data_IF_038256732064
#
_entry.id   IF_038256732064
#
_cell.length_a   1.000
_cell.length_b   1.000
_cell.length_c   1.000
_cell.angle_alpha   90.00
_cell.angle_beta   90.00
_cell.angle_gamma   90.00
#
_symmetry.space_group_name_H-M   'P 1'
#
loop_
_entity.id
_entity.type
_entity.pdbx_description
1 polymer ?
#
# COMPACT_ATOMS: atom_id res chain seq x y z
N UNK A 1 20.12 40.68 6.20
CA UNK A 1 20.32 39.54 6.40
C UNK A 1 18.45 38.77 5.98
N UNK A 2 18.63 38.27 5.48
CA UNK A 2 17.14 37.44 4.57
C UNK A 2 16.81 36.04 5.38
N UNK A 3 16.06 36.44 6.25
CA UNK A 3 15.62 34.81 6.77
C UNK A 3 14.80 33.93 5.78
N UNK A 4 15.98 32.73 5.67
CA UNK A 4 15.39 31.97 4.69
C UNK A 4 13.90 31.39 5.27
N UNK A 5 12.87 31.03 4.99
CA UNK A 5 11.76 30.54 5.31
C UNK A 5 12.10 29.11 4.85
N UNK A 6 12.31 28.30 5.76
CA UNK A 6 12.10 27.07 6.01
C UNK A 6 10.67 26.12 5.25
N UNK A 7 11.13 26.12 3.92
CA UNK A 7 9.45 25.58 3.22
C UNK A 7 9.77 23.87 3.88
N UNK A 8 8.42 23.95 4.54
CA UNK A 8 7.59 23.38 5.24
C UNK A 8 7.22 21.53 4.17
N UNK A 9 7.95 20.86 3.83
CA UNK A 9 8.63 19.68 2.41
C UNK A 9 8.11 18.18 3.49
N UNK A 10 6.93 17.37 3.25
CA UNK A 10 6.60 16.30 3.12
C UNK A 10 7.54 15.37 3.34
N UNK A 11 8.03 14.60 4.19
CA UNK A 11 8.64 13.54 4.23
C UNK A 11 8.32 12.78 3.06
N UNK A 12 9.39 12.78 2.30
CA UNK A 12 9.51 12.79 0.89
C UNK A 12 8.92 11.05 0.66
N UNK A 13 8.75 10.54 1.57
CA UNK A 13 8.60 8.70 1.62
C UNK A 13 7.04 8.54 1.42
N UNK A 14 5.90 9.47 1.81
CA UNK A 14 4.50 10.07 1.72
C UNK A 14 3.89 11.23 0.70
N UNK A 15 5.05 11.78 0.44
CA UNK A 15 4.58 12.67 -0.58
C UNK A 15 3.59 12.13 -1.97
N UNK A 16 4.21 11.21 -2.15
CA UNK A 16 3.39 10.55 -3.46
C UNK A 16 1.53 9.68 -2.97
N UNK A 17 1.22 9.80 -1.71
CA UNK A 17 -0.21 9.60 -1.23
C UNK A 17 -0.71 10.96 -1.34
N UNK A 18 -0.28 11.66 -2.15
CA UNK A 18 -1.30 13.10 -2.48
C UNK A 18 -1.49 12.81 -4.33
N UNK A 19 -0.41 11.92 -4.92
CA UNK A 19 -0.77 11.68 -6.64
C UNK A 19 -1.99 10.80 -6.33
N UNK A 20 -2.51 10.43 -7.36
CA UNK A 20 -3.79 9.58 -8.26
C UNK A 20 -3.14 8.20 -8.05
N UNK A 21 -4.02 7.33 -7.94
CA UNK A 21 -3.35 6.10 -7.25
C UNK A 21 -4.21 5.52 -8.81
N UNK A 22 -3.10 4.30 -9.10
CA UNK A 22 -3.50 3.01 -9.77
C UNK A 22 -4.61 2.70 -9.81
N UNK A 23 -4.65 1.96 -8.63
CA UNK A 23 -5.71 1.46 -8.09
C UNK A 23 -6.20 2.14 -6.52
N UNK A 24 -7.28 1.86 -6.41
CA UNK A 24 -7.50 2.07 -4.62
C UNK A 24 -9.02 1.19 -4.22
N UNK A 25 -8.29 -0.07 -3.32
CA UNK A 25 -10.19 -0.76 -2.66
C UNK A 25 -10.53 0.09 -1.80
N UNK A 26 -11.35 0.82 -2.77
CA UNK A 26 -12.17 1.96 -1.01
C UNK A 26 -13.22 0.90 -0.42
N UNK A 27 -13.58 -0.75 -0.75
CA UNK A 27 -14.38 -1.27 0.01
C UNK A 27 -13.39 -1.54 1.70
N UNK A 28 -12.64 -2.33 1.54
CA UNK A 28 -11.25 -2.84 2.27
C UNK A 28 -10.30 -1.35 2.95
N UNK A 29 -10.35 -0.34 2.47
CA UNK A 29 -10.01 0.94 2.91
C UNK A 29 -11.21 1.03 3.87
N UNK A 30 -12.20 1.43 3.38
CA UNK A 30 -13.39 1.61 4.12
C UNK A 30 -13.29 0.71 5.28
N UNK A 31 -14.30 -0.53 5.51
CA UNK A 31 -13.88 -1.37 6.18
C UNK A 31 -12.89 -1.35 7.10
N UNK A 32 -12.12 -1.20 7.10
CA UNK A 32 -10.48 -1.29 7.74
C UNK A 32 -10.20 0.18 8.22
N UNK A 33 -10.65 1.25 7.95
CA UNK A 33 -10.61 2.69 8.57
C UNK A 33 -12.02 2.46 9.67
N UNK A 34 -13.20 2.14 9.52
CA UNK A 34 -14.03 1.70 10.51
C UNK A 34 -13.43 1.07 11.38
N UNK A 35 -12.43 -0.75 11.23
CA UNK A 35 -12.19 -1.14 12.50
C UNK A 35 -11.29 -0.41 13.16
N UNK A 36 -9.93 0.11 12.50
CA UNK A 36 -9.16 0.82 13.18
C UNK A 36 -9.42 2.44 14.26
N UNK A 37 -10.49 3.05 13.04
CA UNK A 37 -10.07 4.63 13.96
C UNK A 37 -11.62 4.78 14.40
N UNK A 38 -12.59 3.77 14.60
CA UNK A 38 -14.13 3.92 15.19
C UNK A 38 -14.13 5.08 15.77
N UNK A 39 -14.52 6.11 16.18
CA UNK A 39 -15.09 7.03 16.78
C UNK A 39 -16.28 6.30 17.88
N UNK A 40 -16.26 6.21 18.93
CA UNK A 40 -17.63 5.86 19.65
C UNK A 40 -18.86 6.56 19.92
N UNK A 41 -18.92 6.81 18.36
CA UNK A 41 -20.26 7.22 18.03
C UNK A 41 -20.40 7.75 16.40
N UNK A 42 -21.59 7.42 15.53
CA UNK A 42 -21.96 7.67 14.94
C UNK A 42 -22.07 9.39 14.08
N UNK A 43 -20.86 9.94 14.88
CA UNK A 43 -20.94 11.22 14.47
C UNK A 43 -19.74 11.29 14.39
N UNK A 44 -19.50 11.31 12.84
CA UNK A 44 -18.00 12.09 12.21
C UNK A 44 -17.38 13.38 12.63
N UNK A 45 -17.52 13.53 14.20
CA UNK A 45 -16.80 14.39 13.96
C UNK A 45 -14.85 14.43 14.14
N UNK A 46 -14.74 14.61 12.83
CA UNK A 46 -13.25 14.28 12.09
C UNK A 46 -12.30 15.28 14.05
N UNK A 47 -11.63 14.51 14.69
CA UNK A 47 -10.51 14.41 15.43
C UNK A 47 -10.68 15.86 15.87
N UNK A 48 -11.55 16.26 16.47
CA UNK A 48 -12.11 17.71 16.79
C UNK A 48 -11.65 17.19 18.64
N UNK A 49 -10.91 18.11 19.17
CA UNK A 49 -10.62 18.39 20.68
C UNK A 49 -10.29 17.12 21.12
N UNK A 50 -8.81 16.85 21.35
CA UNK A 50 -7.91 16.19 22.68
C UNK A 50 -6.33 17.19 22.70
N UNK A 51 -6.32 18.29 23.25
CA UNK A 51 -5.15 18.81 23.36
C UNK A 51 -4.51 18.29 23.95
N UNK A 52 -3.60 17.19 23.55
CA UNK A 52 -2.69 16.55 24.51
C UNK A 52 -1.35 17.67 24.72
N UNK A 53 -1.00 18.45 25.55
CA UNK A 53 0.32 19.27 25.84
C UNK A 53 1.55 18.25 26.09
N UNK A 54 1.78 17.22 25.09
CA UNK A 54 2.96 16.34 25.32
C UNK A 54 3.37 16.54 23.80
N UNK A 55 5.13 16.45 24.10
CA UNK A 55 5.76 16.36 22.56
C UNK A 55 6.01 15.06 22.72
N UNK A 56 4.67 14.53 21.43
CA UNK A 56 5.14 13.41 20.83
C UNK A 56 6.01 13.01 20.37
N UNK A 57 7.42 12.56 20.78
CA UNK A 57 8.25 12.17 19.97
C UNK A 57 8.05 10.64 19.19
N UNK A 58 7.60 10.70 18.18
CA UNK A 58 7.19 9.37 17.82
C UNK A 58 8.02 8.37 16.63
N UNK A 59 8.92 7.44 16.97
CA UNK A 59 9.81 6.85 16.41
C UNK A 59 8.89 5.72 15.54
N UNK A 60 8.94 6.02 14.57
CA UNK A 60 8.61 4.99 13.36
C UNK A 60 9.98 3.97 12.89
N UNK A 61 9.64 2.54 12.88
CA UNK A 61 10.89 1.88 12.45
C UNK A 61 11.23 1.83 10.38
N UNK A 62 12.05 3.01 10.75
CA UNK A 62 12.70 3.08 9.18
C UNK A 62 13.58 2.09 8.95
N UNK A 63 13.77 0.90 8.19
CA UNK A 63 14.96 0.01 7.67
C UNK A 63 15.75 0.89 7.33
N UNK A 64 17.07 0.93 7.71
CA UNK A 64 18.42 2.02 7.11
C UNK A 64 18.67 2.37 9.04
N UNK A 65 17.91 2.24 9.86
CA UNK A 65 18.90 3.43 11.27
C UNK A 65 18.50 4.02 11.41
N UNK A 66 18.29 5.66 10.69
CA UNK A 66 17.76 6.66 10.48
C UNK A 66 16.08 6.73 11.37
N UNK A 67 16.06 7.30 12.60
CA UNK A 67 14.84 8.10 13.32
C UNK A 67 14.66 9.09 12.39
N UNK A 68 13.46 8.96 11.31
CA UNK A 68 12.73 9.86 11.17
C UNK A 68 11.46 10.74 11.84
N UNK A 69 11.62 11.86 12.14
CA UNK A 69 10.75 12.83 12.97
C UNK A 69 9.76 12.45 12.18
N UNK A 70 8.37 11.80 12.70
CA UNK A 70 7.35 11.88 11.82
C UNK A 70 6.67 12.95 12.18
N UNK A 71 6.97 13.26 13.45
CA UNK A 71 5.86 15.03 14.14
C UNK A 71 5.41 15.90 12.99
N UNK A 72 7.01 16.27 12.40
CA UNK A 72 7.03 16.88 11.25
C UNK A 72 6.27 16.39 10.20
N UNK A 73 6.15 15.33 10.05
CA UNK A 73 5.33 14.71 8.73
C UNK A 73 3.71 14.36 8.42
N UNK A 74 3.31 14.66 9.85
CA UNK A 74 1.92 15.14 10.37
C UNK A 74 1.13 15.79 9.84
N UNK A 75 1.87 17.48 10.34
CA UNK A 75 1.74 18.49 10.40
C UNK A 75 1.71 18.90 9.20
N UNK A 76 2.67 18.68 8.04
CA UNK A 76 2.72 18.65 6.55
C UNK A 76 1.90 17.98 5.56
N UNK A 77 1.74 17.02 5.86
CA UNK A 77 -0.09 16.05 5.46
C UNK A 77 -0.90 16.83 5.79
N UNK A 78 -1.24 17.32 6.91
CA UNK A 78 -2.54 18.09 7.38
C UNK A 78 -2.53 19.34 6.20
N UNK A 79 -1.29 20.26 5.97
CA UNK A 79 -1.46 21.44 5.04
C UNK A 79 -1.68 21.03 3.37
N UNK A 80 -0.94 19.97 3.12
CA UNK A 80 -1.69 19.43 1.21
C UNK A 80 -2.99 18.89 1.14
N UNK A 81 -3.51 18.62 2.22
CA UNK A 81 -4.74 18.39 2.22
C UNK A 81 -5.87 19.18 3.07
N UNK A 82 -6.26 20.25 2.73
CA UNK A 82 -6.78 21.09 3.76
C UNK A 82 -7.85 21.37 3.74
N UNK A 83 -8.54 20.37 3.45
CA UNK A 83 -10.13 19.15 4.69
C UNK A 83 -9.85 18.68 5.93
N UNK A 84 -8.45 18.08 6.46
CA UNK A 84 -8.01 17.65 7.48
C UNK A 84 -7.45 18.42 8.30
N UNK A 85 -7.04 19.75 8.00
CA UNK A 85 -6.56 20.57 8.46
C UNK A 85 -7.23 22.00 9.28
N UNK A 86 -8.81 22.55 9.28
CA UNK A 86 -9.75 22.78 9.07
C UNK A 86 -9.97 22.53 11.10
N UNK A 87 -8.93 22.26 11.49
CA UNK A 87 -8.94 22.08 13.18
C UNK A 87 -8.36 22.41 13.89
N UNK A 88 -6.56 22.60 13.16
CA UNK A 88 -5.68 23.10 13.99
C UNK A 88 -4.84 24.86 14.10
N UNK A 89 -5.80 25.26 13.17
CA UNK A 89 -5.98 26.75 13.13
C UNK A 89 -6.45 27.48 13.82
N UNK A 90 -6.98 27.04 15.43
CA UNK A 90 -8.22 27.77 16.22
C UNK A 90 -6.87 28.10 17.00
N UNK A 91 -6.20 27.10 17.15
CA UNK A 91 -5.26 27.54 18.99
C UNK A 91 -3.88 28.56 18.68
N UNK A 92 -3.88 29.29 17.94
CA UNK A 92 -3.20 30.80 18.38
C UNK A 92 -4.13 32.33 17.59
N UNK A 93 -5.10 32.39 18.10
CA UNK A 93 -5.54 33.84 18.09
C UNK A 93 -6.09 34.48 19.34
N UNK A 94 -5.93 34.42 20.67
CA UNK A 94 -6.23 35.41 21.81
C UNK A 94 -6.41 36.58 20.92
N UNK A 95 -8.20 36.63 20.46
CA UNK A 95 -8.42 38.07 20.02
C UNK A 95 -9.73 38.35 20.15
N UNK A 96 -10.25 39.29 21.06
CA UNK A 96 -11.61 39.47 21.59
C UNK A 96 -11.83 40.43 20.02
N UNK A 97 -12.78 39.70 19.66
CA UNK A 97 -13.53 40.59 18.40
C UNK A 97 -15.04 40.20 18.29
N UNK A 98 -15.64 41.78 18.46
CA UNK A 98 -17.29 41.36 18.61
C UNK A 98 -18.01 40.89 17.71
N UNK A 99 -19.22 40.65 17.70
CA UNK A 99 -20.50 40.18 17.50
C UNK A 99 -20.26 41.39 16.04
N UNK A 100 -20.95 40.98 15.20
CA UNK A 100 -21.39 41.74 13.87
C UNK A 100 -22.34 40.67 13.24
N UNK A 101 -23.91 40.55 12.88
CA UNK A 101 -24.45 39.89 12.14
C UNK A 101 -24.47 40.37 10.68
N UNK A 102 -24.15 39.60 9.78
CA UNK A 102 -24.11 39.68 8.86
C UNK A 102 -24.30 38.15 8.01
N UNK A 103 -25.91 37.97 7.86
CA UNK A 103 -25.86 36.69 6.17
C UNK A 103 -25.41 35.76 6.20
N UNK A 104 -25.36 34.60 6.88
CA UNK A 104 -24.83 33.42 6.46
C UNK A 104 -25.31 32.51 5.50
N UNK A 105 -25.01 33.00 4.19
CA UNK A 105 -24.97 31.76 3.28
C UNK A 105 -24.68 30.34 4.01
N UNK A 106 -25.55 29.73 4.78
CA UNK A 106 -25.07 28.24 5.47
C UNK A 106 -24.66 27.17 4.18
N UNK A 107 -23.24 27.52 3.90
CA UNK A 107 -22.81 26.81 2.94
C UNK A 107 -22.61 25.22 3.85
N UNK A 108 -23.61 24.48 3.83
CA UNK A 108 -23.23 23.07 4.25
C UNK A 108 -22.15 22.09 3.26
N UNK A 109 -21.00 22.33 4.31
CA UNK A 109 -19.56 21.74 3.92
C UNK A 109 -20.15 20.53 4.23
N UNK A 110 -20.29 19.40 3.25
CA UNK A 110 -20.46 18.01 3.25
C UNK A 110 -19.03 17.59 3.40
N UNK A 111 -18.45 16.76 4.55
CA UNK A 111 -17.06 15.57 4.31
C UNK A 111 -16.74 15.09 3.42
N UNK A 112 -15.57 15.22 2.68
CA UNK A 112 -15.79 14.36 1.04
C UNK A 112 -15.01 13.01 2.20
N UNK A 113 -15.94 12.11 1.55
CA UNK A 113 -15.61 10.73 2.02
C UNK A 113 -14.92 10.09 0.97
N UNK A 114 -13.97 10.04 0.67
CA UNK A 114 -13.11 9.20 -0.45
C UNK A 114 -12.27 8.32 0.24
N UNK A 115 -12.06 7.13 -0.66
CA UNK A 115 -10.94 5.94 -0.26
C UNK A 115 -9.72 6.98 -0.19
N UNK A 116 -9.33 7.40 -0.84
CA UNK A 116 -8.17 7.98 -0.49
C UNK A 116 -7.44 9.02 0.56
N UNK A 117 -9.29 10.08 1.27
CA UNK A 117 -9.56 10.68 2.40
C UNK A 117 -9.06 9.54 3.70
N UNK A 118 -9.61 8.43 3.53
CA UNK A 118 -10.20 7.47 4.71
C UNK A 118 -8.65 6.84 4.67
N UNK A 119 -7.81 6.43 3.56
CA UNK A 119 -6.41 5.71 3.83
C UNK A 119 -5.34 6.75 4.13
N UNK A 120 -5.53 8.19 3.72
CA UNK A 120 -4.90 9.17 5.03
C UNK A 120 -5.03 9.36 6.26
N UNK A 121 -6.41 9.13 6.44
CA UNK A 121 -6.97 9.13 7.66
C UNK A 121 -6.39 8.11 8.35
N UNK A 122 -6.64 6.79 8.00
CA UNK A 122 -6.01 5.89 8.43
C UNK A 122 -4.20 6.30 9.18
N UNK A 123 -3.62 6.65 8.10
CA UNK A 123 -2.05 6.50 7.73
C UNK A 123 -1.92 7.23 9.16
N UNK A 124 -2.90 8.49 9.36
CA UNK A 124 -2.66 9.73 10.19
C UNK A 124 -2.66 8.97 11.85
N UNK A 125 -3.67 8.26 11.56
CA UNK A 125 -4.10 7.04 12.74
C UNK A 125 -3.09 6.57 13.28
N UNK A 126 -2.64 5.52 12.61
CA UNK A 126 -1.22 4.70 12.56
C UNK A 126 -0.11 5.46 13.46
N UNK A 127 0.38 6.75 12.56
CA UNK A 127 1.23 7.17 13.08
C UNK A 127 1.24 8.09 14.40
N UNK A 128 0.06 8.51 14.87
CA UNK A 128 -0.16 8.81 15.96
C UNK A 128 -0.19 7.95 17.40
N UNK A 129 -1.03 7.11 17.30
CA UNK A 129 -1.80 5.99 17.86
C UNK A 129 -0.99 4.96 17.54
N UNK A 130 -0.39 4.16 16.96
CA UNK A 130 0.16 2.89 16.33
C UNK A 130 1.31 2.83 15.84
N UNK A 131 2.04 3.86 16.34
CA UNK A 131 3.48 3.59 15.96
C UNK A 131 4.31 2.72 15.61
N UNK A 132 4.60 1.80 16.14
CA UNK A 132 5.06 0.32 16.01
C UNK A 132 4.52 -0.44 15.06
N UNK A 133 3.08 -0.31 14.64
CA UNK A 133 2.70 -1.14 13.51
C UNK A 133 2.66 -0.26 11.97
N UNK A 134 3.38 1.07 11.82
CA UNK A 134 3.47 1.39 10.61
C UNK A 134 4.37 1.40 9.97
N UNK A 135 4.67 0.79 8.44
CA UNK A 135 6.28 0.54 8.23
C UNK A 135 6.21 0.69 7.36
N UNK A 136 7.56 1.48 6.69
CA UNK A 136 7.84 2.10 5.41
C UNK A 136 8.87 1.64 4.91
N UNK A 137 8.92 0.65 3.75
CA UNK A 137 9.73 -0.37 3.59
C UNK A 137 9.79 0.27 1.93
N UNK A 138 12.01 0.35 2.06
CA UNK A 138 12.33 0.76 0.36
C UNK A 138 12.60 -0.47 0.18
N UNK A 139 13.23 -1.48 1.58
CA UNK A 139 14.15 -2.79 0.63
C UNK A 139 12.77 -3.94 1.06
N UNK A 140 12.11 -4.26 0.21
CA UNK A 140 11.19 -5.53 0.68
C UNK A 140 12.03 -6.66 1.19
N UNK A 141 13.35 -6.67 1.26
CA UNK A 141 14.09 -8.43 1.52
C UNK A 141 14.48 -8.12 3.00
N UNK A 142 14.68 -6.92 3.63
CA UNK A 142 14.35 -6.68 5.21
C UNK A 142 13.23 -7.42 5.65
N UNK A 143 13.99 -7.89 6.81
CA UNK A 143 13.20 -9.40 7.50
C UNK A 143 12.51 -8.01 8.87
N UNK A 144 12.71 -7.37 8.80
CA UNK A 144 12.11 -6.70 10.41
C UNK A 144 10.54 -6.26 10.46
N UNK A 145 9.88 -6.50 9.33
CA UNK A 145 8.78 -6.05 9.04
C UNK A 145 7.90 -7.55 8.57
N UNK A 146 8.57 -8.69 8.71
CA UNK A 146 8.00 -10.02 8.48
C UNK A 146 8.70 -10.99 9.75
N UNK A 147 8.52 -10.45 11.06
CA UNK A 147 8.51 -11.12 12.42
C UNK A 147 6.95 -11.49 12.46
N UNK A 148 7.16 -12.58 13.09
CA UNK A 148 6.29 -13.34 13.72
C UNK A 148 5.32 -12.42 14.24
N UNK A 149 5.57 -11.56 15.44
CA UNK A 149 4.85 -10.60 15.88
C UNK A 149 4.01 -9.51 14.84
N UNK A 150 4.94 -9.23 14.30
CA UNK A 150 3.97 -7.88 13.42
C UNK A 150 2.88 -8.46 12.02
N UNK A 151 2.98 -10.05 11.88
CA UNK A 151 2.39 -10.39 11.08
C UNK A 151 1.25 -10.81 11.44
N UNK A 152 1.61 -11.30 13.20
CA UNK A 152 0.02 -12.04 13.67
C UNK A 152 -0.56 -10.96 14.46
N UNK A 153 0.34 -10.09 15.31
CA UNK A 153 -0.12 -9.11 16.38
C UNK A 153 -1.35 -8.00 15.16
N UNK A 154 -2.47 -7.64 16.33
CA UNK A 154 -3.56 -6.79 16.35
C UNK A 154 -3.27 -5.22 16.55
N UNK A 155 -3.87 -3.89 15.97
CA UNK A 155 -3.93 -4.33 14.60
C UNK A 155 -3.70 -4.15 13.79
N UNK A 156 -3.73 -5.07 12.79
CA UNK A 156 -2.73 -5.01 11.16
C UNK A 156 -1.62 -4.05 10.90
N UNK A 157 -0.45 -4.38 10.98
CA UNK A 157 0.40 -4.08 10.37
C UNK A 157 -0.05 -2.90 9.07
N UNK A 158 0.14 -1.89 9.00
CA UNK A 158 0.04 -0.99 7.91
C UNK A 158 1.60 -0.71 7.04
N UNK A 159 1.49 -1.38 5.76
CA UNK A 159 2.70 -0.98 5.05
C UNK A 159 2.78 -0.45 3.88
N UNK A 160 3.59 0.07 3.81
CA UNK A 160 3.89 1.72 2.89
C UNK A 160 5.42 0.50 2.00
N UNK A 161 5.29 0.37 1.28
CA UNK A 161 6.13 -0.30 0.07
C UNK A 161 6.33 -0.43 -0.70
N UNK A 162 7.56 0.02 -1.60
CA UNK A 162 8.50 0.38 -2.26
C UNK A 162 8.72 -0.57 -3.16
N UNK A 163 8.60 -1.15 -4.50
CA UNK A 163 9.42 -1.83 -5.63
C UNK A 163 9.55 -1.05 -6.51
N UNK A 164 11.02 -1.40 -6.85
CA UNK A 164 11.66 -0.85 -7.79
C UNK A 164 11.27 -1.44 -9.62
N UNK A 165 11.42 -0.08 -10.77
CA UNK A 165 11.05 -0.71 -11.97
C UNK A 165 12.54 -1.12 -12.41
N UNK A 166 12.38 -2.25 -13.25
CA UNK A 166 13.46 -2.35 -14.53
C UNK A 166 14.50 -0.78 -15.16
N UNK A 167 13.64 0.14 -15.25
CA UNK A 167 14.39 1.39 -15.70
C UNK A 167 14.99 1.83 -14.19
N UNK A 168 14.43 2.36 -13.35
CA UNK A 168 15.00 2.75 -11.94
C UNK A 168 16.32 1.73 -11.65
N UNK A 169 16.12 0.57 -11.50
CA UNK A 169 17.07 -0.34 -11.75
C UNK A 169 18.50 -0.25 -12.05
N UNK A 170 18.13 0.02 -13.70
CA UNK A 170 19.50 -0.02 -14.61
C UNK A 170 20.29 0.95 -13.90
N UNK A 171 19.85 2.33 -13.18
CA UNK A 171 20.54 3.53 -12.81
C UNK A 171 21.01 3.20 -11.36
N UNK A 172 20.69 2.16 -10.59
CA UNK A 172 20.71 2.59 -8.91
C UNK A 172 21.66 1.14 -8.66
N UNK A 173 21.54 0.03 -9.56
CA UNK A 173 22.49 -1.31 -9.82
C UNK A 173 22.21 -2.36 -8.61
N UNK A 174 20.59 -2.36 -8.62
CA UNK A 174 20.12 -3.22 -7.84
C UNK A 174 19.03 -3.91 -8.61
N UNK A 175 19.02 -5.25 -8.49
CA UNK A 175 18.98 -6.13 -9.39
C UNK A 175 17.47 -6.77 -9.49
N UNK A 176 16.57 -6.55 -8.33
CA UNK A 176 15.21 -7.17 -8.45
C UNK A 176 14.47 -6.10 -9.19
N UNK A 177 13.77 -5.72 -10.46
CA UNK A 177 12.62 -5.70 -10.81
C UNK A 177 11.03 -5.71 -10.25
N UNK A 178 10.43 -4.86 -10.49
CA UNK A 178 8.40 -5.42 -9.87
C UNK A 178 8.08 -6.24 -10.80
N UNK A 179 8.29 -8.00 -10.18
CA UNK A 179 7.81 -8.95 -10.96
C UNK A 179 6.83 -9.69 -10.48
N UNK A 180 5.37 -9.09 -10.75
CA UNK A 180 4.42 -9.50 -10.62
C UNK A 180 3.68 -10.81 -10.94
N UNK A 181 4.33 -12.43 -10.48
CA UNK A 181 3.76 -13.57 -10.70
C UNK A 181 2.14 -13.54 -10.50
N UNK A 182 1.23 -13.73 -11.61
CA UNK A 182 -0.45 -13.87 -11.02
C UNK A 182 -0.41 -15.26 -10.79
N UNK A 183 -0.74 -15.40 -9.23
CA UNK A 183 -1.15 -17.02 -9.34
C UNK A 183 -2.62 -17.71 -9.68
N UNK A 184 -3.59 -16.76 -8.95
CA UNK A 184 -5.33 -17.11 -9.33
C UNK A 184 -6.14 -15.57 -9.56
N UNK A 185 -7.08 -16.32 -9.97
CA UNK A 185 -8.29 -15.15 -9.57
C UNK A 185 -9.45 -15.55 -9.66
N UNK A 186 -10.33 -15.21 -9.74
CA UNK A 186 -11.61 -15.38 -9.29
C UNK A 186 -12.44 -14.06 -9.94
N UNK A 187 -13.63 -14.52 -11.04
CA UNK A 187 -13.50 -13.25 -11.94
C UNK A 187 -15.58 -13.47 -11.94
N UNK A 188 -16.49 -12.10 -12.85
CA UNK A 188 -17.46 -12.05 -12.68
C UNK A 188 -18.37 -13.22 -12.29
N UNK A 189 -18.08 -14.46 -13.42
CA UNK A 189 -18.75 -15.71 -12.94
C UNK A 189 -18.94 -16.48 -11.88
N UNK A 190 -18.11 -16.52 -11.04
CA UNK A 190 -17.57 -16.90 -10.10
C UNK A 190 -16.52 -18.04 -10.23
N UNK A 191 -15.85 -18.27 -11.33
CA UNK A 191 -14.81 -19.03 -11.38
C UNK A 191 -13.70 -18.84 -10.98
N UNK A 192 -12.86 -19.95 -10.06
CA UNK A 192 -11.40 -19.16 -10.13
C UNK A 192 -10.17 -19.96 -10.83
N UNK A 193 -9.75 -19.52 -11.68
CA UNK A 193 -8.37 -19.98 -12.73
C UNK A 193 -7.34 -19.61 -12.07
N UNK A 194 -6.37 -20.66 -11.64
CA UNK A 194 -5.03 -20.56 -11.62
C UNK A 194 -4.17 -20.20 -13.10
N UNK A 195 -3.84 -19.05 -12.96
CA UNK A 195 -3.19 -18.30 -14.33
C UNK A 195 -1.59 -18.60 -14.30
N UNK A 196 -1.07 -19.45 -12.68
CA UNK A 196 0.28 -19.30 -12.96
C UNK A 196 0.92 -20.57 -13.86
N UNK A 197 -0.10 -21.41 -14.22
CA UNK A 197 0.39 -22.51 -15.15
C UNK A 197 0.72 -22.11 -16.47
N UNK A 198 -0.14 -21.04 -17.16
CA UNK A 198 -0.07 -20.23 -18.18
C UNK A 198 1.93 -19.89 -18.33
N UNK A 199 2.26 -19.51 -17.26
CA UNK A 199 3.38 -18.82 -17.35
C UNK A 199 4.54 -20.10 -17.89
N UNK A 200 5.29 -20.33 -18.56
CA UNK A 200 6.11 -21.29 -19.02
C UNK A 200 7.29 -20.58 -19.60
N UNK A 201 8.41 -20.86 -19.43
CA UNK A 201 9.60 -20.83 -20.39
C UNK A 201 9.39 -20.52 -22.02
N UNK A 202 10.31 -19.70 -22.30
CA UNK A 202 9.87 -19.33 -24.26
C UNK A 202 10.11 -20.43 -24.41
N UNK A 203 10.96 -21.58 -23.94
CA UNK A 203 11.04 -23.08 -24.73
C UNK A 203 9.65 -23.89 -24.66
N UNK A 204 8.69 -22.79 -23.65
CA UNK A 204 7.72 -24.08 -23.28
C UNK A 204 7.84 -24.83 -22.34
N UNK A 205 8.78 -24.96 -21.67
CA UNK A 205 9.30 -25.43 -20.29
C UNK A 205 7.91 -25.39 -19.63
N UNK A 206 7.59 -25.78 -18.10
CA UNK A 206 6.23 -25.69 -17.26
C UNK A 206 7.36 -25.50 -15.58
N UNK A 207 6.82 -24.96 -15.04
CA UNK A 207 7.21 -24.91 -13.98
C UNK A 207 7.61 -26.44 -12.81
N UNK A 208 9.10 -26.30 -11.89
CA UNK A 208 9.05 -27.61 -11.30
C UNK A 208 7.41 -27.74 -10.20
N UNK A 209 7.45 -29.03 -10.08
CA UNK A 209 6.36 -29.23 -9.03
C UNK A 209 6.35 -28.53 -7.44
N UNK A 210 5.60 -28.17 -7.19
CA UNK A 210 5.36 -27.22 -6.03
C UNK A 210 5.52 -28.44 -4.75
N UNK A 211 6.77 -27.91 -3.80
CA UNK A 211 7.10 -29.20 -3.03
C UNK A 211 5.62 -29.19 -1.87
N UNK A 212 5.26 -30.31 -1.58
CA UNK A 212 3.81 -30.67 -0.59
C UNK A 212 4.51 -31.55 0.72
N UNK A 213 5.43 -32.13 0.08
CA UNK A 213 5.83 -32.74 1.32
C UNK A 213 7.21 -33.10 1.65
N UNK A 214 7.97 -32.92 2.91
CA UNK A 214 9.27 -33.10 3.59
C UNK A 214 9.61 -32.26 4.93
N UNK A 215 10.35 -32.03 5.38
CA UNK A 215 11.01 -31.60 6.52
C UNK A 215 10.80 -30.22 6.35
N UNK A 216 10.48 -29.46 7.31
CA UNK A 216 10.26 -27.77 7.75
C UNK A 216 11.34 -27.33 6.53
N UNK A 217 12.57 -27.58 6.62
CA UNK A 217 14.15 -27.22 6.16
C UNK A 217 13.71 -27.39 4.53
N UNK A 218 13.47 -28.68 3.95
CA UNK A 218 13.17 -29.14 2.56
C UNK A 218 12.01 -28.47 1.95
N UNK A 219 11.21 -28.23 2.74
CA UNK A 219 9.58 -27.49 2.05
C UNK A 219 10.13 -25.75 1.71
N UNK A 220 10.85 -25.21 3.04
CA UNK A 220 11.30 -23.89 2.55
C UNK A 220 12.24 -23.89 1.78
N UNK A 221 13.21 -24.51 1.60
CA UNK A 221 14.03 -24.54 0.10
C UNK A 221 13.24 -24.89 -0.97
N UNK A 222 12.80 -25.99 -1.01
CA UNK A 222 12.19 -26.43 -2.18
C UNK A 222 10.98 -25.46 -2.97
N UNK A 223 10.06 -24.59 -1.76
CA UNK A 223 9.25 -23.63 -2.08
C UNK A 223 10.09 -22.81 -2.69
N UNK A 224 11.03 -21.78 -1.96
CA UNK A 224 12.26 -20.68 -2.70
C UNK A 224 12.70 -21.19 -4.15
N UNK A 225 13.08 -22.42 -4.04
CA UNK A 225 13.43 -22.89 -5.78
C UNK A 225 12.46 -22.66 -6.88
N UNK A 226 11.45 -23.09 -6.17
CA UNK A 226 9.91 -23.11 -6.87
C UNK A 226 9.39 -21.26 -7.53
N UNK A 227 9.75 -20.80 -6.92
CA UNK A 227 9.51 -19.28 -6.75
C UNK A 227 10.33 -18.67 -7.79
N UNK A 228 11.65 -19.28 -7.46
CA UNK A 228 12.85 -17.97 -8.07
C UNK A 228 12.65 -18.71 -9.61
N UNK A 229 12.19 -19.91 -9.62
CA UNK A 229 11.86 -20.46 -11.48
C UNK A 229 11.03 -19.52 -12.23
N UNK A 230 9.95 -19.02 -11.25
CA UNK A 230 9.11 -18.06 -12.05
C UNK A 230 9.60 -17.11 -12.27
N UNK A 231 10.49 -16.46 -11.13
CA UNK A 231 11.17 -15.33 -10.83
C UNK A 231 12.38 -14.86 -12.02
N UNK A 232 13.24 -15.85 -12.34
CA UNK A 232 13.95 -16.11 -13.45
C UNK A 232 13.72 -16.41 -15.11
N UNK A 233 12.14 -16.20 -15.29
CA UNK A 233 11.77 -17.07 -16.70
C UNK A 233 10.69 -15.43 -16.70
N UNK A 234 10.93 -14.52 -15.65
CA UNK A 234 9.19 -13.41 -15.59
C UNK A 234 9.67 -12.58 -16.81
N UNK A 235 8.40 -12.84 -17.28
CA UNK A 235 8.06 -12.01 -18.78
C UNK A 235 6.99 -11.00 -18.16
N UNK A 236 6.65 -9.57 -18.33
CA UNK A 236 5.43 -8.89 -17.83
C UNK A 236 4.42 -8.73 -19.05
N UNK A 237 5.08 -8.98 -19.89
CA UNK A 237 3.66 -9.51 -20.82
C UNK A 237 3.27 -10.60 -21.12
N UNK A 238 3.83 -11.49 -20.55
CA UNK A 238 3.25 -13.13 -20.68
C UNK A 238 2.30 -12.83 -19.14
N UNK A 239 2.79 -12.42 -18.33
CA UNK A 239 1.77 -12.58 -17.32
C UNK A 239 0.56 -11.33 -17.23
N UNK A 240 0.91 -10.70 -18.22
CA UNK A 240 -0.34 -9.46 -18.19
C UNK A 240 -1.14 -10.24 -19.27
N UNK A 241 -0.92 -11.33 -20.47
CA UNK A 241 -1.22 -11.88 -21.17
C UNK A 241 -1.85 -12.95 -20.93
N UNK A 242 -1.80 -13.81 -19.75
CA UNK A 242 -2.31 -14.68 -19.10
C UNK A 242 -3.46 -14.70 -18.19
N UNK A 243 -3.18 -13.37 -17.70
CA UNK A 243 -4.24 -12.44 -16.68
C UNK A 243 -5.64 -12.07 -18.08
N UNK A 244 -5.56 -11.06 -19.35
CA UNK A 244 -5.79 -10.75 -20.27
C UNK A 244 -7.38 -12.39 -20.80
N UNK A 245 -6.13 -13.32 -21.15
CA UNK A 245 -7.06 -14.17 -21.80
C UNK A 245 -7.95 -14.83 -20.70
N UNK A 246 -7.38 -14.88 -19.57
CA UNK A 246 -8.39 -15.52 -18.49
C UNK A 246 -9.91 -14.29 -18.25
N UNK A 247 -9.60 -13.31 -18.64
CA UNK A 247 -10.59 -12.44 -18.20
C UNK A 247 -11.49 -12.54 -19.53
N UNK A 248 -10.42 -12.97 -20.73
CA UNK A 248 -11.45 -12.50 -22.03
C UNK A 248 -12.72 -13.88 -22.01
N UNK A 249 -12.41 -14.93 -20.69
CA UNK A 249 -13.52 -16.38 -20.97
C UNK A 249 -14.19 -16.44 -19.99
N UNK A 250 -13.84 -15.25 -18.87
CA UNK A 250 -14.54 -15.27 -17.61
C UNK A 250 -15.27 -14.08 -16.92
N UNK A 251 -14.43 -12.89 -17.53
CA UNK A 251 -15.39 -11.81 -17.18
C UNK A 251 -14.10 -10.79 -16.61
N UNK A 252 -14.65 -10.04 -15.64
CA UNK A 252 -13.75 -8.79 -14.89
C UNK A 252 -13.73 -9.64 -13.91
N UNK A 253 -12.44 -9.24 -13.04
CA UNK A 253 -11.73 -9.82 -12.26
C UNK A 253 -12.05 -9.50 -10.84
N UNK A 254 -12.87 -9.94 -10.12
CA UNK A 254 -13.29 -9.55 -8.89
C UNK A 254 -12.22 -9.91 -7.31
N UNK A 255 -11.20 -10.78 -7.60
CA UNK A 255 -9.93 -10.64 -6.71
C UNK A 255 -8.78 -11.99 -7.50
N UNK A 256 -7.77 -10.89 -7.41
CA UNK A 256 -6.36 -11.78 -8.03
C UNK A 256 -5.34 -11.73 -7.36
N UNK A 257 -4.66 -12.73 -7.04
CA UNK A 257 -3.35 -12.86 -5.84
C UNK A 257 -2.28 -13.01 -7.11
N UNK A 258 -0.72 -12.71 -6.42
CA UNK A 258 0.44 -12.60 -7.05
C UNK A 258 1.33 -12.55 -5.51
N UNK A 259 2.42 -13.64 -6.59
CA UNK A 259 3.91 -13.61 -5.24
C UNK A 259 4.61 -12.32 -6.74
N UNK A 260 5.35 -11.67 -5.50
CA UNK A 260 6.18 -10.72 -5.84
C UNK A 260 7.38 -10.90 -5.27
N UNK A 261 8.64 -11.56 -5.55
CA UNK A 261 9.76 -11.79 -5.29
C UNK A 261 10.47 -11.01 -4.42
N UNK A 262 10.92 -11.06 -3.08
CA UNK A 262 11.12 -9.77 -2.45
C UNK A 262 12.82 -10.06 -1.88
N UNK A 263 13.28 -11.53 -2.29
CA UNK A 263 14.77 -11.46 -2.18
C UNK A 263 15.26 -12.32 -3.09
N UNK A 264 16.70 -12.10 -3.27
CA UNK A 264 17.75 -12.99 -4.18
C UNK A 264 17.43 -14.58 -3.89
N UNK A 265 17.07 -15.36 -2.48
CA UNK A 265 16.96 -16.24 -2.33
C UNK A 265 15.55 -16.74 -2.77
N UNK A 266 14.47 -16.60 -3.51
CA UNK A 266 13.12 -16.93 -3.74
C UNK A 266 12.42 -16.13 -3.07
N UNK A 267 12.13 -15.83 -1.88
CA UNK A 267 11.22 -15.37 -0.85
C UNK A 267 10.30 -14.54 -1.66
N UNK A 268 8.67 -14.40 -1.49
CA UNK A 268 7.75 -14.21 -1.91
C UNK A 268 6.94 -13.26 -1.08
N UNK A 269 6.49 -11.85 -0.99
CA UNK A 269 5.38 -11.57 -1.00
C UNK A 269 4.26 -11.82 -1.69
N UNK A 270 3.13 -12.44 -0.80
CA UNK A 270 1.55 -12.42 -1.39
C UNK A 270 0.97 -11.20 -1.64
N UNK A 271 0.42 -11.23 -2.49
CA UNK A 271 -0.41 -9.62 -2.98
C UNK A 271 -2.12 -10.54 -2.70
N UNK A 272 -2.97 -9.80 -2.25
CA UNK A 272 -4.16 -9.99 -2.60
C UNK A 272 -4.74 -8.48 -2.83
N UNK A 273 -5.40 -8.97 -4.45
CA UNK A 273 -5.67 -7.46 -4.61
C UNK A 273 -7.17 -7.87 -5.02
N UNK A 274 -8.26 -6.90 -4.72
CA UNK A 274 -9.80 -6.87 -4.95
C UNK A 274 -10.48 -5.75 -5.63
N UNK A 275 -10.40 -5.99 -6.96
CA UNK A 275 -11.19 -4.70 -8.00
C UNK A 275 -12.71 -5.06 -7.67
N UNK A 276 -12.93 -5.73 -7.12
CA UNK A 276 -14.49 -6.47 -7.09
C UNK A 276 -14.93 -6.12 -8.44
N UNK A 277 -14.35 -6.18 -9.49
CA UNK A 277 -15.25 -6.21 -11.01
C UNK A 277 -15.33 -4.71 -11.49
N UNK A 278 -14.17 -3.49 -10.43
CA UNK A 278 -14.90 -2.07 -10.73
C UNK A 278 -13.68 -1.57 -11.57
N UNK A 279 -13.07 -2.13 -12.10
CA UNK A 279 -11.83 -2.46 -13.22
C UNK A 279 -11.80 -2.62 -14.31
N UNK A 280 -11.76 -2.17 -15.71
CA UNK A 280 -11.17 -3.00 -16.91
C UNK A 280 -10.07 -4.13 -16.48
N UNK A 281 -10.36 -5.28 -17.01
CA UNK A 281 -9.20 -6.54 -16.41
C UNK A 281 -8.01 -5.88 -17.34
N UNK A 282 -7.80 -5.30 -18.93
CA UNK A 282 -6.91 -5.18 -19.61
C UNK A 282 -6.26 -4.03 -18.69
N UNK A 283 -6.98 -3.11 -18.33
CA UNK A 283 -6.60 -1.82 -18.21
C UNK A 283 -5.76 -1.86 -16.77
N UNK A 284 -6.26 -2.80 -15.72
CA UNK A 284 -5.80 -2.99 -13.85
C UNK A 284 -4.81 -3.90 -14.90
N UNK A 285 -4.39 -4.94 -15.76
CA UNK A 285 -3.09 -5.89 -15.43
C UNK A 285 -2.17 -4.90 -16.57
N UNK A 286 -2.42 -4.23 -17.31
CA UNK A 286 -1.48 -3.24 -17.88
C UNK A 286 -1.05 -2.34 -16.96
N UNK A 287 -1.85 -1.78 -16.51
CA UNK A 287 -1.22 -0.67 -15.08
C UNK A 287 -0.49 -1.05 -14.40
N UNK A 288 -0.65 -2.44 -13.33
CA UNK A 288 0.02 -3.03 -12.15
C UNK A 288 1.06 -3.65 -12.68
N UNK A 289 0.78 -4.95 -13.99
CA UNK A 289 1.99 -5.61 -13.92
C UNK A 289 3.18 -4.72 -14.61
N UNK A 290 2.49 -4.26 -16.06
CA UNK A 290 3.35 -3.66 -17.33
C UNK A 290 4.17 -2.30 -16.54
N UNK A 291 3.54 -1.74 -15.96
CA UNK A 291 3.96 -0.45 -15.44
C UNK A 291 4.86 -0.75 -14.51
N UNK A 292 4.29 -1.27 -13.40
CA UNK A 292 4.85 -1.50 -12.16
C UNK A 292 6.05 -2.26 -12.67
N UNK A 293 6.35 -3.39 -13.27
CA UNK A 293 7.22 -4.04 -13.87
C UNK A 293 8.60 -2.97 -14.45
N UNK A 294 7.96 -1.37 -15.28
CA UNK A 294 8.81 -0.66 -16.10
C UNK A 294 9.22 0.23 -15.10
N UNK A 295 8.52 0.67 -14.27
CA UNK A 295 8.81 2.24 -13.29
C UNK A 295 8.97 1.78 -12.30
N UNK A 296 8.13 1.07 -11.34
CA UNK A 296 8.24 0.37 -10.15
C UNK A 296 6.59 0.69 -9.66
N UNK A 297 6.36 0.27 -8.19
CA UNK A 297 5.01 0.77 -8.06
C UNK A 297 5.87 1.30 -6.21
N UNK A 298 4.34 1.72 -5.85
CA UNK A 298 4.91 1.96 -4.59
C UNK A 298 3.04 1.30 -3.61
N UNK A 299 2.95 0.65 -2.89
CA UNK A 299 2.22 0.37 -2.60
C UNK A 299 1.23 0.48 -1.24
N UNK A 300 0.18 0.52 -0.79
CA UNK A 300 -0.18 0.64 0.20
C UNK A 300 -0.89 -0.70 1.13
N UNK A 301 -0.46 -1.52 2.21
CA UNK A 301 -1.49 -2.51 2.59
C UNK A 301 -1.70 -3.00 3.84
N UNK A 302 -2.25 -4.03 3.93
CA UNK A 302 -1.82 -4.36 5.67
C UNK A 302 -1.99 -5.91 5.72
N UNK A 303 -0.54 -6.21 6.28
CA UNK A 303 -0.10 -7.48 6.46
C UNK A 303 -0.95 -8.86 7.16
N UNK A 304 -1.04 -9.51 6.33
CA UNK A 304 -1.18 -11.36 7.50
C UNK A 304 -0.09 -11.78 7.97
N UNK A 305 -0.43 -13.40 8.41
CA UNK A 305 -0.07 -14.74 8.73
C UNK A 305 0.59 -14.95 7.21
N UNK A 306 1.84 -15.51 7.60
CA UNK A 306 2.92 -15.40 6.18
C UNK A 306 2.63 -14.19 4.99
N UNK A 307 4.41 -14.02 4.46
CA UNK A 307 4.30 -12.66 3.87
C UNK A 307 3.22 -12.72 2.83
N UNK A 308 1.92 -11.97 3.70
CA UNK A 308 0.72 -11.86 2.57
C UNK A 308 0.43 -10.10 2.98
N UNK A 309 -0.14 -9.47 1.99
CA UNK A 309 -0.49 -8.26 2.14
C UNK A 309 -1.83 -7.96 1.40
N UNK A 310 -3.15 -7.92 2.28
CA UNK A 310 -4.03 -7.11 1.10
C UNK A 310 -3.77 -5.52 0.60
N UNK A 311 -3.68 -5.55 -0.50
CA UNK A 311 -3.52 -4.42 -1.20
C UNK A 311 -4.84 -3.17 -0.96
N UNK A 312 -4.82 -2.44 -0.13
CA UNK A 312 -5.34 -1.79 -0.38
C UNK A 312 -5.53 -0.10 -1.20
N UNK A 313 -4.24 0.07 -1.70
CA UNK A 313 -3.91 0.80 -2.59
C UNK A 313 -2.60 0.85 -3.60
N UNK A 314 -2.35 0.90 -4.84
CA UNK A 314 -1.54 1.06 -5.88
C UNK A 314 -1.08 2.17 -6.87
N UNK A 315 0.04 2.59 -6.16
CA UNK A 315 0.55 4.02 -6.87
C UNK A 315 1.77 3.89 -7.69
N UNK A 316 2.12 4.19 -8.83
CA UNK A 316 3.38 4.38 -10.02
C UNK A 316 4.52 5.13 -8.82
N UNK A 317 5.65 4.58 -8.94
CA UNK A 317 6.84 5.05 -8.57
C UNK A 317 7.25 6.17 -9.14
#
# INVERSE_FOLDING_TARGET
MSAATKENKLPNELIWLADAPLFIDGSQVEQFFDAVVQPSSKVVKLLSSQATTGEVSLSAKVTGGAKLDFSKALGLLGNFFSGLGEVSAEAEAGGAGKSSDQSRNDVERIPIVSPQRQLLGLTLHYVSKQPNRIFLINDPSDQCWRTAEVLTDVPRALVFLEFHGTESNRKSGEHFGTMLIPTAAEFDDGVVVPIYPELTRASGERPPKYPETGSEEELLNGRREYWKWFSEEFSADHAMRAIEKAASQHGRIRWIDFRVPISEQGDTLHLHVVPAAKYDTGVFAYNFVKRGFKHGLRLVGTLKSEPDMNVLAIYER
#
